data_IF_056327853112
#
_entry.id   IF_056327853112
#
_cell.length_a   1.000
_cell.length_b   1.000
_cell.length_c   1.000
_cell.angle_alpha   90.00
_cell.angle_beta   90.00
_cell.angle_gamma   90.00
#
_symmetry.space_group_name_H-M   'P 1'
#
loop_
_entity.id
_entity.type
_entity.pdbx_description
1 polymer ?
#
# COMPACT_ATOMS: atom_id res chain seq x y z
N UNK A 1 29.53 55.32 3.04
CA UNK A 1 28.73 55.18 0.84
C UNK A 1 28.48 53.94 1.43
N UNK A 2 27.54 53.51 1.33
CA UNK A 2 26.14 52.08 1.17
C UNK A 2 26.85 51.08 -0.27
N UNK A 3 26.40 49.75 0.13
CA UNK A 3 26.17 48.80 -0.51
C UNK A 3 26.23 47.56 0.08
N UNK A 4 25.44 46.88 0.95
CA UNK A 4 24.33 45.93 0.63
C UNK A 4 24.34 44.86 -0.47
N UNK A 5 25.14 43.35 0.61
CA UNK A 5 24.50 42.63 0.21
C UNK A 5 23.46 42.23 -0.02
N UNK A 6 22.75 41.79 -1.51
CA UNK A 6 21.59 41.26 -1.60
C UNK A 6 21.90 39.63 -1.88
N UNK A 7 21.24 39.39 -0.55
CA UNK A 7 21.13 37.67 -0.11
C UNK A 7 20.42 36.87 -0.99
N UNK A 8 20.18 36.97 -2.32
CA UNK A 8 19.36 36.44 -2.89
C UNK A 8 18.98 34.94 -2.61
N UNK A 9 18.51 34.47 -1.53
CA UNK A 9 18.53 32.82 -1.50
C UNK A 9 16.73 32.70 -1.48
N UNK A 10 16.28 32.85 -2.78
CA UNK A 10 14.98 32.16 -3.08
C UNK A 10 14.92 31.03 -2.61
N UNK A 11 13.81 31.17 -1.62
CA UNK A 11 13.64 29.28 -1.25
C UNK A 11 13.19 28.80 -2.11
N UNK A 12 13.91 27.76 -2.52
CA UNK A 12 12.88 26.86 -3.39
C UNK A 12 12.16 26.18 -2.59
N UNK A 13 10.93 26.06 -2.94
CA UNK A 13 9.80 25.51 -2.55
C UNK A 13 10.08 23.86 -2.69
N UNK A 14 10.01 23.35 -1.48
CA UNK A 14 10.45 22.26 -0.98
C UNK A 14 9.15 21.08 -1.69
N UNK A 15 9.14 20.75 -2.75
CA UNK A 15 8.53 20.04 -3.86
C UNK A 15 8.28 19.04 -2.91
N UNK A 16 9.03 18.41 -1.81
CA UNK A 16 8.67 17.41 -1.45
C UNK A 16 7.61 17.27 -0.17
N UNK A 17 7.71 18.35 0.62
CA UNK A 17 7.18 18.84 1.21
C UNK A 17 5.71 19.31 0.65
N UNK A 18 5.84 19.96 -0.30
CA UNK A 18 4.53 20.48 -0.82
C UNK A 18 3.76 19.00 -1.33
N UNK A 19 4.53 17.75 -1.83
CA UNK A 19 4.34 16.84 -2.31
C UNK A 19 3.18 15.90 -1.05
N UNK A 20 3.81 15.95 -0.28
CA UNK A 20 3.72 15.83 1.53
C UNK A 20 2.23 16.11 1.86
N UNK A 21 2.12 17.47 1.85
CA UNK A 21 1.13 17.86 1.85
C UNK A 21 -0.28 17.19 1.20
N UNK A 22 -0.04 17.33 -0.26
CA UNK A 22 -1.06 17.10 -1.04
C UNK A 22 -1.63 15.52 -1.04
N UNK A 23 -0.28 14.30 -0.58
CA UNK A 23 -0.96 13.19 -0.33
C UNK A 23 -1.98 12.89 0.84
N UNK A 24 -0.94 13.78 2.04
CA UNK A 24 -1.58 13.40 3.40
C UNK A 24 -3.72 14.51 3.15
N UNK A 25 -3.63 15.38 2.55
CA UNK A 25 -5.11 16.12 1.95
C UNK A 25 -6.03 15.21 1.20
N UNK A 26 -5.43 14.15 0.39
CA UNK A 26 -5.62 13.17 -0.73
C UNK A 26 -6.58 11.91 0.62
N UNK A 27 -5.65 11.63 1.10
CA UNK A 27 -5.62 10.28 2.17
C UNK A 27 -6.69 10.93 3.34
N UNK A 28 -6.73 12.31 3.59
CA UNK A 28 -7.75 12.37 4.85
C UNK A 28 -9.11 12.64 4.05
N UNK A 29 -9.30 13.04 2.70
CA UNK A 29 -10.38 13.67 1.79
C UNK A 29 -11.25 12.71 2.59
N UNK A 30 -12.65 13.00 2.63
CA UNK A 30 -13.70 12.41 2.48
C UNK A 30 -14.11 11.34 2.10
N UNK A 31 -14.38 10.07 2.01
CA UNK A 31 -14.82 9.28 0.67
C UNK A 31 -16.16 9.53 0.28
N UNK A 32 -16.70 10.04 -0.72
CA UNK A 32 -18.18 10.32 -1.25
C UNK A 32 -18.53 9.38 -1.67
N UNK A 33 -19.45 9.07 -0.40
CA UNK A 33 -20.35 8.21 0.00
C UNK A 33 -22.24 8.42 -0.95
N UNK A 34 -21.91 9.39 -1.43
CA UNK A 34 -23.05 9.42 -2.87
C UNK A 34 -23.31 8.97 -3.56
N UNK A 35 -21.83 9.33 -4.24
CA UNK A 35 -21.05 8.45 -5.76
C UNK A 35 -21.23 7.39 -5.46
N UNK A 36 -20.53 6.21 -4.39
CA UNK A 36 -20.68 4.93 -3.86
C UNK A 36 -21.68 4.36 -3.81
N UNK A 37 -23.31 5.21 -3.50
CA UNK A 37 -24.48 4.40 -3.33
C UNK A 37 -25.41 4.61 -5.01
N UNK A 38 -24.94 5.86 -5.35
CA UNK A 38 -25.40 6.03 -6.94
C UNK A 38 -24.60 5.21 -7.53
N UNK A 39 -23.79 4.44 -7.56
CA UNK A 39 -23.03 3.07 -8.14
C UNK A 39 -23.80 1.88 -8.24
N UNK A 40 -24.04 1.76 -6.98
CA UNK A 40 -24.79 0.75 -6.41
C UNK A 40 -26.09 0.30 -7.10
N UNK A 41 -26.77 1.55 -7.32
CA UNK A 41 -27.82 1.51 -8.34
C UNK A 41 -28.18 1.42 -9.97
N UNK A 42 -26.99 1.23 -10.31
CA UNK A 42 -26.14 1.18 -11.69
C UNK A 42 -27.24 -0.01 -12.28
N UNK A 43 -27.80 0.19 -13.76
CA UNK A 43 -28.44 -0.79 -14.44
C UNK A 43 -27.10 -1.81 -14.93
N UNK A 44 -25.98 -1.18 -15.39
CA UNK A 44 -24.90 -2.05 -15.89
C UNK A 44 -23.73 -2.04 -14.96
N UNK A 45 -23.00 -3.15 -14.75
CA UNK A 45 -21.57 -2.58 -13.65
C UNK A 45 -20.61 -2.49 -14.94
N UNK A 46 -19.52 -1.15 -13.82
CA UNK A 46 -18.57 -0.49 -14.54
C UNK A 46 -17.72 -1.66 -15.05
N UNK A 47 -16.94 -1.51 -16.18
CA UNK A 47 -16.08 -2.33 -16.49
C UNK A 47 -15.06 -2.67 -16.01
N UNK A 48 -13.90 -3.57 -16.52
CA UNK A 48 -12.48 -3.73 -15.59
C UNK A 48 -12.07 -3.27 -16.80
N UNK A 49 -10.92 -2.24 -16.05
CA UNK A 49 -9.70 -1.75 -17.45
C UNK A 49 -8.82 -3.27 -16.85
N UNK A 50 -8.62 -3.18 -18.21
CA UNK A 50 -7.27 -4.14 -18.74
C UNK A 50 -5.80 -3.65 -18.81
N UNK A 51 -5.48 -4.09 -17.42
CA UNK A 51 -3.42 -3.97 -17.47
C UNK A 51 -2.76 -5.19 -18.27
N UNK A 52 -2.92 -5.08 -19.63
CA UNK A 52 -1.75 -5.69 -20.01
C UNK A 52 -0.38 -6.28 -19.64
N UNK A 53 0.14 -5.17 -19.16
CA UNK A 53 1.36 -5.72 -18.78
C UNK A 53 1.86 -4.98 -17.36
N UNK A 54 1.72 -6.18 -16.23
CA UNK A 54 1.84 -5.68 -15.01
C UNK A 54 3.23 -5.49 -14.49
N UNK A 55 4.58 -6.06 -15.27
CA UNK A 55 5.68 -5.86 -14.55
C UNK A 55 5.98 -4.30 -15.06
N UNK A 56 5.66 -3.93 -16.27
CA UNK A 56 5.59 -2.56 -17.10
C UNK A 56 5.07 -1.06 -16.15
N UNK A 57 3.78 -1.70 -15.77
CA UNK A 57 3.05 -0.65 -15.25
C UNK A 57 3.74 -0.24 -13.52
N UNK A 58 4.11 -1.53 -13.07
CA UNK A 58 4.61 -1.40 -11.51
C UNK A 58 5.98 -1.50 -11.88
N UNK A 59 6.74 -0.75 -12.33
CA UNK A 59 8.23 -1.32 -12.53
C UNK A 59 8.75 -0.51 -11.18
N UNK A 60 8.37 0.55 -10.42
CA UNK A 60 8.89 0.76 -9.58
C UNK A 60 10.41 0.31 -9.00
N UNK A 61 11.35 0.87 -8.51
CA UNK A 61 13.01 0.25 -8.46
C UNK A 61 13.10 0.09 -7.02
N UNK A 62 13.32 -1.17 -6.38
CA UNK A 62 13.94 -1.29 -5.02
C UNK A 62 14.70 -0.07 -4.51
N UNK A 63 15.73 0.52 -5.15
CA UNK A 63 16.26 1.95 -4.56
C UNK A 63 15.28 2.98 -4.46
N UNK A 64 14.11 3.14 -5.07
CA UNK A 64 13.31 3.95 -4.92
C UNK A 64 11.91 3.44 -3.70
N UNK A 65 11.96 2.62 -3.13
CA UNK A 65 10.95 1.92 -2.33
C UNK A 65 12.23 2.14 -1.12
N UNK A 66 13.52 2.06 -1.45
CA UNK A 66 14.38 2.17 -0.12
C UNK A 66 14.20 3.72 0.54
N UNK A 67 14.69 4.25 -0.84
CA UNK A 67 14.99 5.49 -0.41
C UNK A 67 14.08 6.73 0.13
N UNK A 68 12.79 5.91 -0.45
CA UNK A 68 11.51 6.68 0.38
C UNK A 68 11.02 5.93 1.77
N UNK A 69 11.60 4.62 1.72
CA UNK A 69 10.93 4.41 3.36
C UNK A 69 12.28 4.92 4.15
N UNK A 70 13.65 4.89 4.09
CA UNK A 70 14.29 5.79 4.56
C UNK A 70 13.74 7.20 5.24
N UNK A 71 12.94 7.70 4.55
CA UNK A 71 13.14 9.45 4.32
C UNK A 71 12.13 9.47 5.20
N UNK A 72 10.60 8.86 5.03
CA UNK A 72 9.44 8.96 5.88
C UNK A 72 9.32 7.99 6.78
N UNK A 73 9.87 7.35 7.05
CA UNK A 73 9.43 5.74 8.18
C UNK A 73 10.79 6.06 9.38
N UNK A 74 10.63 4.79 10.03
CA UNK A 74 11.39 4.79 11.11
C UNK A 74 12.67 4.11 10.74
N UNK A 75 13.74 4.33 11.99
CA UNK A 75 15.07 3.79 12.40
C UNK A 75 14.63 2.19 12.18
N UNK A 76 16.08 1.52 11.34
CA UNK A 76 15.39 0.05 11.71
C UNK A 76 15.02 -0.72 13.02
N UNK A 77 14.40 -1.47 13.84
CA UNK A 77 14.41 -1.94 15.04
C UNK A 77 15.10 -3.43 14.80
N UNK A 78 16.05 -3.44 15.90
CA UNK A 78 16.66 -4.56 15.92
C UNK A 78 15.81 -6.00 16.00
N UNK A 79 14.83 -5.75 16.71
CA UNK A 79 13.98 -7.09 17.41
C UNK A 79 12.57 -6.69 17.30
N UNK A 80 11.70 -8.04 17.56
CA UNK A 80 10.12 -7.50 17.54
C UNK A 80 9.97 -6.65 18.80
N UNK A 81 10.45 -6.93 19.74
CA UNK A 81 10.36 -6.04 21.10
C UNK A 81 10.77 -4.75 20.93
N UNK A 82 11.82 -4.29 20.64
CA UNK A 82 12.17 -3.15 19.60
C UNK A 82 11.47 -2.25 19.28
N UNK A 83 10.50 -2.92 18.09
CA UNK A 83 9.24 -2.52 17.27
C UNK A 83 8.68 -2.31 18.33
N UNK A 84 7.62 -3.34 19.41
CA UNK A 84 6.47 -2.74 20.11
C UNK A 84 6.81 -1.50 21.12
N UNK A 85 8.00 -1.37 21.45
CA UNK A 85 8.29 -0.17 21.84
C UNK A 85 8.03 0.88 21.73
N UNK A 86 7.91 1.25 20.14
CA UNK A 86 7.68 2.46 19.06
C UNK A 86 6.05 2.82 19.14
N UNK A 87 5.38 2.27 19.90
CA UNK A 87 3.91 2.66 20.00
C UNK A 87 3.86 4.03 19.56
N UNK A 88 4.51 5.25 20.03
CA UNK A 88 4.24 6.22 19.68
C UNK A 88 4.62 6.64 17.94
N UNK A 89 5.09 5.97 17.09
CA UNK A 89 5.51 5.98 16.09
C UNK A 89 5.13 4.80 14.64
N UNK A 90 4.29 4.29 15.46
CA UNK A 90 3.82 2.63 14.98
C UNK A 90 2.64 2.52 15.07
N UNK A 91 1.81 2.17 14.56
CA UNK A 91 0.22 1.64 14.55
C UNK A 91 0.31 0.39 13.55
N UNK A 92 -0.29 -0.39 14.91
CA UNK A 92 -0.62 -1.97 14.74
C UNK A 92 -1.69 -2.24 13.73
N UNK A 93 -1.31 -3.05 12.25
CA UNK A 93 -2.79 -3.45 11.71
C UNK A 93 -3.43 -5.30 12.22
N UNK A 94 -4.51 -4.50 12.10
CA UNK A 94 -5.00 -6.06 12.43
C UNK A 94 -6.58 -7.03 11.43
N UNK A 95 -6.62 -7.67 11.74
CA UNK A 95 -7.98 -7.79 11.01
C UNK A 95 -8.79 -7.01 10.86
N UNK A 96 -9.53 -6.80 9.58
CA UNK A 96 -10.43 -6.18 9.58
C UNK A 96 -11.69 -6.23 8.18
N UNK A 97 -13.13 -5.63 7.90
CA UNK A 97 -13.74 -5.96 6.96
C UNK A 97 -12.84 -6.24 5.64
N UNK A 98 -11.96 -4.91 5.18
CA UNK A 98 -11.02 -4.45 4.07
C UNK A 98 -9.88 -5.84 3.62
N UNK A 99 -9.31 -6.28 4.58
CA UNK A 99 -7.95 -6.75 4.44
C UNK A 99 -8.05 -8.01 5.88
N UNK A 100 -7.64 -9.05 5.72
CA UNK A 100 -6.69 -9.74 6.16
C UNK A 100 -5.12 -9.80 6.47
N UNK A 101 -4.61 -9.48 7.74
CA UNK A 101 -3.27 -9.77 8.25
C UNK A 101 -2.57 -11.60 7.79
N UNK A 102 -2.40 -12.18 6.92
CA UNK A 102 -1.69 -13.53 7.22
C UNK A 102 -0.86 -13.38 8.74
N UNK A 103 -0.76 -14.86 9.22
CA UNK A 103 0.17 -15.35 10.25
C UNK A 103 1.74 -15.14 9.59
N UNK A 104 2.20 -13.50 10.12
CA UNK A 104 3.66 -12.97 9.59
C UNK A 104 5.06 -13.82 10.02
N UNK A 105 5.63 -14.59 9.31
CA UNK A 105 6.44 -15.55 9.63
C UNK A 105 7.91 -14.76 10.08
N UNK A 106 8.05 -13.95 8.98
CA UNK A 106 9.46 -12.88 8.87
C UNK A 106 9.01 -11.10 8.78
N UNK A 107 7.65 -10.96 9.71
CA UNK A 107 7.74 -9.94 9.60
C UNK A 107 6.73 -9.33 10.86
N UNK A 108 6.53 -8.28 11.38
CA UNK A 108 5.57 -7.76 12.52
C UNK A 108 4.48 -6.44 11.53
N UNK A 109 3.29 -6.81 12.10
CA UNK A 109 2.16 -6.18 11.80
C UNK A 109 1.96 -4.76 12.51
N UNK A 110 3.07 -3.63 11.84
CA UNK A 110 3.50 -2.86 12.16
C UNK A 110 3.80 -1.79 11.36
N UNK A 111 3.11 -0.44 10.95
CA UNK A 111 3.64 0.57 9.58
C UNK A 111 3.40 1.39 10.51
N UNK A 112 4.01 2.92 9.93
CA UNK A 112 4.07 4.29 10.40
C UNK A 112 2.36 4.66 10.07
N UNK A 113 1.86 5.32 10.66
CA UNK A 113 0.34 6.40 10.45
C UNK A 113 0.13 6.22 8.66
N UNK A 114 1.02 7.01 7.95
CA UNK A 114 0.53 7.08 6.92
C UNK A 114 0.48 5.75 5.84
N UNK A 115 1.18 4.97 5.91
CA UNK A 115 1.19 3.67 5.44
C UNK A 115 -0.17 3.06 5.51
N UNK A 116 -0.08 3.09 7.26
CA UNK A 116 -1.35 2.36 7.98
C UNK A 116 -2.79 2.80 7.17
N UNK A 117 -2.75 4.38 6.94
CA UNK A 117 -3.72 4.82 6.49
C UNK A 117 -3.93 4.38 4.66
N UNK A 118 -2.98 4.52 4.14
CA UNK A 118 -2.40 4.12 2.66
C UNK A 118 -3.81 2.86 2.43
N UNK A 119 -3.22 1.69 3.42
CA UNK A 119 -3.65 0.36 3.42
C UNK A 119 -5.30 0.40 3.77
N UNK A 120 -5.65 1.24 4.12
CA UNK A 120 -7.14 1.35 4.86
C UNK A 120 -7.66 1.71 3.69
N UNK A 121 -7.08 3.13 3.21
CA UNK A 121 -7.56 3.58 1.62
C UNK A 121 -8.01 2.29 0.13
N UNK A 122 -6.45 1.57 0.04
CA UNK A 122 -6.51 0.43 -0.49
C UNK A 122 -7.82 -0.23 -0.32
N UNK A 123 -7.74 -1.05 0.87
CA UNK A 123 -8.78 -1.87 0.78
C UNK A 123 -10.48 -1.10 0.84
N UNK A 124 -10.46 0.22 1.16
CA UNK A 124 -11.98 0.61 0.77
C UNK A 124 -12.07 0.81 -0.56
N UNK A 125 -10.87 1.44 -1.13
CA UNK A 125 -11.22 1.51 -2.94
C UNK A 125 -11.35 0.10 -3.96
N UNK A 126 -10.80 -1.05 -2.81
CA UNK A 126 -10.98 -2.12 -3.35
C UNK A 126 -12.51 -3.04 -2.93
N UNK A 127 -13.27 -2.58 -1.77
CA UNK A 127 -14.37 -3.02 -2.12
C UNK A 127 -15.07 -2.24 -2.58
N UNK A 128 -14.94 -1.31 -3.25
CA UNK A 128 -15.73 0.07 -3.27
C UNK A 128 -15.77 -0.44 -5.14
N UNK A 129 -14.63 -0.49 -5.61
CA UNK A 129 -14.45 -1.46 -7.30
C UNK A 129 -15.20 -2.45 -7.15
N UNK A 130 -15.11 -3.82 -6.46
CA UNK A 130 -15.96 -4.98 -6.16
C UNK A 130 -17.17 -4.82 -6.60
N UNK A 131 -18.05 -3.74 -5.66
CA UNK A 131 -18.80 -2.98 -5.66
C UNK A 131 -19.65 -2.69 -7.02
N UNK A 132 -18.95 -1.47 -7.80
CA UNK A 132 -19.42 -1.23 -8.98
C UNK A 132 -19.70 -1.71 -10.07
N UNK A 133 -18.35 -2.61 -10.02
CA UNK A 133 -18.35 -3.72 -10.72
C UNK A 133 -19.10 -5.20 -10.85
N UNK A 134 -20.06 -5.33 -9.58
CA UNK A 134 -21.16 -6.47 -9.39
C UNK A 134 -20.52 -7.53 -9.29
N UNK A 135 -19.36 -7.06 -8.29
CA UNK A 135 -18.47 -8.73 -7.60
C UNK A 135 -19.20 -8.77 -6.03
N UNK A 136 -19.19 -10.00 -5.58
CA UNK A 136 -18.98 -10.37 -3.95
C UNK A 136 -17.98 -9.85 -3.53
N UNK A 137 -17.98 -9.43 -1.96
CA UNK A 137 -16.90 -8.73 -1.00
C UNK A 137 -15.92 -9.43 -1.10
N UNK A 138 -14.78 -9.57 -1.15
CA UNK A 138 -13.10 -10.13 -0.72
C UNK A 138 -12.66 -9.10 -0.06
N UNK A 139 -12.20 -10.08 0.55
CA UNK A 139 -11.26 -9.42 1.36
C UNK A 139 -9.65 -9.22 0.97
N UNK A 140 -8.49 -8.65 1.01
CA UNK A 140 -7.31 -8.42 0.33
C UNK A 140 -6.58 -8.85 1.36
N UNK A 141 -5.26 -9.54 0.91
CA UNK A 141 -4.68 -10.34 2.21
C UNK A 141 -3.26 -9.99 1.63
N UNK A 142 -2.74 -9.78 3.51
CA UNK A 142 -1.36 -8.68 3.30
C UNK A 142 -0.55 -9.74 4.40
N UNK A 143 0.66 -10.08 3.33
CA UNK A 143 1.79 -10.76 3.41
C UNK A 143 3.12 -10.52 4.25
N UNK A 144 3.19 -9.24 3.55
CA UNK A 144 4.22 -8.75 4.48
C UNK A 144 4.07 -7.58 5.03
N UNK A 145 4.93 -6.95 6.15
CA UNK A 145 4.40 -5.20 6.34
C UNK A 145 5.98 -5.02 7.37
N UNK A 146 6.18 -4.61 8.57
CA UNK A 146 7.59 -3.87 8.99
C UNK A 146 8.30 -5.95 9.11
N UNK A 147 10.17 -5.42 8.79
CA UNK A 147 10.53 -6.50 9.00
C UNK A 147 11.92 -5.85 9.92
N UNK A 148 12.18 -6.55 11.46
CA UNK A 148 13.03 -6.27 12.17
C UNK A 148 14.66 -6.83 11.32
N UNK A 149 15.39 -5.88 11.67
CA UNK A 149 16.92 -6.66 11.60
C UNK A 149 16.96 -8.59 12.14
N UNK A 150 16.58 -9.39 12.76
CA UNK A 150 16.59 -10.49 13.39
C UNK A 150 15.40 -11.03 12.39
N UNK A 151 14.61 -10.50 11.79
CA UNK A 151 13.33 -11.45 10.85
C UNK A 151 14.23 -11.14 9.36
N UNK A 152 15.01 -10.31 8.91
CA UNK A 152 15.90 -10.21 7.88
C UNK A 152 16.64 -11.42 8.21
N UNK A 153 17.60 -11.07 9.29
CA UNK A 153 18.57 -12.36 9.26
C UNK A 153 17.74 -13.60 9.26
N UNK A 154 16.88 -14.18 9.78
CA UNK A 154 16.50 -15.19 10.05
C UNK A 154 15.96 -15.70 8.23
N UNK A 155 15.79 -14.57 7.80
CA UNK A 155 14.80 -14.83 6.31
C UNK A 155 16.14 -15.04 5.52
N UNK A 156 17.28 -14.48 5.62
CA UNK A 156 18.65 -14.67 4.56
C UNK A 156 19.13 -16.10 5.17
N UNK A 157 18.92 -16.62 6.01
CA UNK A 157 19.32 -18.08 6.35
C UNK A 157 18.51 -19.33 5.73
N UNK A 158 17.34 -18.56 4.71
CA UNK A 158 16.20 -19.30 4.45
C UNK A 158 16.63 -19.45 2.60
N UNK A 159 16.76 -17.74 2.11
CA UNK A 159 16.82 -17.72 1.03
C UNK A 159 18.21 -16.24 1.26
N UNK A 160 19.10 -17.56 0.31
CA UNK A 160 19.91 -16.79 -0.06
C UNK A 160 20.26 -15.22 -0.67
N UNK A 161 19.30 -15.47 -1.47
CA UNK A 161 18.99 -14.17 -2.63
C UNK A 161 18.54 -13.40 -1.52
N UNK A 162 17.55 -12.88 -0.49
CA UNK A 162 17.10 -11.96 0.03
C UNK A 162 18.15 -10.74 0.52
N UNK A 163 17.53 -9.48 -0.20
CA UNK A 163 18.38 -8.21 0.16
C UNK A 163 18.69 -7.85 1.95
N UNK A 164 20.00 -7.37 2.25
CA UNK A 164 20.45 -7.35 3.04
C UNK A 164 19.59 -5.90 3.62
N UNK A 165 19.25 -4.53 2.93
CA UNK A 165 18.30 -4.08 3.02
C UNK A 165 16.95 -3.51 2.17
N UNK A 166 16.11 -3.92 3.38
CA UNK A 166 14.65 -3.95 2.75
C UNK A 166 13.49 -3.19 3.52
N UNK A 167 12.93 -2.18 2.14
CA UNK A 167 12.20 -1.22 2.45
C UNK A 167 11.27 -1.48 3.59
N UNK A 168 10.65 -2.34 3.86
CA UNK A 168 9.62 -3.05 4.75
C UNK A 168 10.46 -2.66 6.59
N UNK A 169 12.27 -2.64 6.13
CA UNK A 169 12.30 -2.08 7.72
C UNK A 169 11.97 -0.47 8.34
N UNK A 170 11.33 -0.01 7.46
CA UNK A 170 11.49 1.36 8.21
C UNK A 170 9.44 1.49 8.40
N UNK A 171 8.75 0.68 8.04
CA UNK A 171 7.56 0.35 8.48
C UNK A 171 6.60 1.53 7.65
N UNK A 172 6.92 1.70 6.57
CA UNK A 172 6.33 2.28 5.55
C UNK A 172 5.71 1.30 4.01
N UNK A 173 6.13 0.00 4.18
CA UNK A 173 5.85 -0.74 2.94
C UNK A 173 5.46 -2.25 3.66
N UNK A 174 4.23 -2.66 2.63
CA UNK A 174 3.76 -4.09 2.98
C UNK A 174 3.22 -4.24 1.58
N UNK A 175 3.38 -5.64 1.67
CA UNK A 175 2.73 -6.80 0.52
C UNK A 175 1.50 -7.32 0.48
N UNK A 176 0.90 -6.94 -1.17
CA UNK A 176 -0.52 -7.76 -1.09
C UNK A 176 -0.07 -8.53 -1.58
N UNK A 177 -0.66 -9.64 -1.45
CA UNK A 177 -1.08 -10.87 -2.58
C UNK A 177 -2.20 -10.32 -3.44
N UNK A 178 -1.60 -11.13 -4.43
CA UNK A 178 -2.59 -10.69 -5.96
C UNK A 178 -3.00 -11.94 -6.21
N UNK A 179 -2.61 -13.46 -5.72
CA UNK A 179 -3.21 -14.51 -5.70
C UNK A 179 -4.20 -15.49 -4.68
N UNK A 180 -4.06 -14.62 -3.56
CA UNK A 180 -4.91 -15.13 -2.38
C UNK A 180 -5.91 -13.59 -2.10
N UNK A 181 -7.00 -14.16 -1.76
CA UNK A 181 -8.19 -13.05 -1.19
C UNK A 181 -9.03 -13.81 -0.64
N UNK A 182 -9.82 -13.56 0.36
CA UNK A 182 -10.52 -13.68 1.12
C UNK A 182 -12.26 -13.70 1.31
N UNK A 183 -12.99 -14.06 0.94
CA UNK A 183 -14.36 -14.07 0.88
C UNK A 183 -15.29 -13.88 2.08
N UNK A 184 -15.67 -12.43 2.32
CA UNK A 184 -16.55 -11.80 3.13
C UNK A 184 -18.15 -12.10 3.14
N UNK A 185 -18.73 -11.71 2.07
CA UNK A 185 -19.90 -12.31 1.69
C UNK A 185 -20.06 -13.39 0.69
N UNK A 186 -20.80 -13.88 1.25
CA UNK A 186 -21.63 -15.49 -0.27
C UNK A 186 -22.10 -14.81 -1.19
N UNK A 187 -21.48 -15.20 -1.93
CA UNK A 187 -22.41 -14.70 -3.50
C UNK A 187 -23.42 -14.93 -3.54
N UNK A 188 -24.40 -14.29 -4.96
CA UNK A 188 -25.77 -14.24 -4.75
C UNK A 188 -26.32 -13.83 -6.32
N UNK A 189 -27.15 -13.75 -6.70
CA UNK A 189 -27.94 -13.27 -8.19
C UNK A 189 -27.30 -12.27 -8.16
N UNK A 190 -27.38 -11.52 -7.51
CA UNK A 190 -26.79 -10.13 -7.75
C UNK A 190 -25.65 -9.59 -7.99
N UNK A 191 -24.65 -10.69 -6.79
CA UNK A 191 -23.31 -10.40 -6.77
C UNK A 191 -22.20 -11.90 -6.73
N UNK A 192 -21.86 -11.86 -8.55
CA UNK A 192 -21.17 -12.60 -8.79
C UNK A 192 -19.47 -12.77 -7.60
N UNK A 193 -19.33 -14.21 -7.49
CA UNK A 193 -17.94 -14.28 -7.02
C UNK A 193 -16.96 -13.71 -8.39
N UNK A 194 -15.99 -13.50 -8.18
CA UNK A 194 -15.04 -13.31 -8.79
C UNK A 194 -13.96 -14.03 -9.03
N UNK A 195 -13.21 -14.37 -9.88
CA UNK A 195 -12.22 -15.12 -10.23
C UNK A 195 -10.98 -14.86 -9.81
N UNK A 196 -9.87 -15.29 -9.19
CA UNK A 196 -8.77 -14.91 -9.13
C UNK A 196 -7.88 -14.11 -9.85
N UNK A 197 -8.08 -13.92 -10.98
CA UNK A 197 -7.81 -13.30 -12.30
C UNK A 197 -8.34 -11.57 -12.36
N UNK A 198 -9.87 -11.89 -12.27
CA UNK A 198 -10.38 -10.72 -12.23
C UNK A 198 -10.10 -9.91 -10.49
N UNK A 199 -10.03 -10.57 -9.74
CA UNK A 199 -9.60 -9.80 -8.57
C UNK A 199 -8.12 -9.38 -8.05
N UNK A 200 -7.22 -9.90 -9.19
CA UNK A 200 -6.44 -9.12 -9.61
C UNK A 200 -6.34 -8.04 -10.30
N UNK A 201 -6.54 -7.70 -11.23
CA UNK A 201 -7.34 -6.78 -12.37
C UNK A 201 -7.84 -5.70 -11.57
N UNK A 202 -8.94 -6.22 -10.61
CA UNK A 202 -9.80 -4.85 -9.93
C UNK A 202 -8.51 -4.40 -8.46
N UNK A 203 -7.17 -5.21 -7.96
CA UNK A 203 -6.28 -4.83 -7.30
C UNK A 203 -5.38 -3.70 -8.03
N UNK A 204 -5.21 -4.15 -8.92
CA UNK A 204 -4.02 -3.36 -10.00
C UNK A 204 -5.15 -2.48 -10.27
N UNK A 205 -6.05 -1.94 -10.75
CA UNK A 205 -6.87 -0.95 -10.86
C UNK A 205 -6.38 0.02 -9.84
N UNK A 206 -6.75 -0.07 -8.65
CA UNK A 206 -6.91 0.62 -7.55
C UNK A 206 -5.41 1.43 -7.08
N UNK A 207 -4.56 0.30 -7.54
CA UNK A 207 -2.93 -0.16 -6.87
C UNK A 207 -2.02 1.27 -7.99
N UNK A 208 -2.75 0.88 -9.23
CA UNK A 208 -2.13 2.19 -10.14
C UNK A 208 -3.03 3.77 -10.06
N UNK A 209 -4.28 3.76 -9.86
CA UNK A 209 -4.52 5.13 -9.57
C UNK A 209 -4.22 6.04 -8.07
N UNK A 210 -3.86 4.83 -7.37
CA UNK A 210 -2.65 5.04 -6.14
C UNK A 210 -1.19 5.67 -6.43
N UNK A 211 -0.89 5.13 -7.15
CA UNK A 211 0.27 4.90 -7.57
C UNK A 211 0.34 6.94 -8.44
N UNK A 212 -0.79 6.70 -9.30
CA UNK A 212 -0.85 7.55 -10.14
C UNK A 212 -1.05 9.33 -9.59
N UNK A 213 -1.90 9.14 -8.35
CA UNK A 213 -2.46 10.15 -7.62
C UNK A 213 -0.59 10.56 -6.67
N UNK A 214 0.44 9.42 -6.65
CA UNK A 214 1.42 9.87 -6.03
C UNK A 214 1.28 9.42 -4.64
N UNK A 215 0.28 8.73 -4.12
CA UNK A 215 0.68 8.65 -2.55
C UNK A 215 1.38 6.76 -2.44
N UNK A 216 1.91 6.42 -3.49
CA UNK A 216 2.66 5.33 -2.95
C UNK A 216 4.04 4.99 -4.48
N UNK A 217 4.85 3.76 -4.45
CA UNK A 217 5.35 3.51 -5.08
C UNK A 217 4.72 1.92 -4.84
N UNK A 218 4.57 1.01 -6.06
CA UNK A 218 4.51 -0.47 -6.89
C UNK A 218 5.10 -1.02 -7.28
N UNK A 219 5.78 -2.30 -6.99
CA UNK A 219 6.11 -3.11 -8.02
C UNK A 219 5.87 -4.52 -7.82
N UNK A 220 5.36 -5.08 -8.91
CA UNK A 220 4.43 -6.66 -8.96
C UNK A 220 6.03 -7.09 -8.73
N UNK A 221 5.76 -8.40 -8.08
CA UNK A 221 7.12 -9.21 -7.31
C UNK A 221 6.16 -10.43 -7.61
N UNK A 222 6.58 -11.46 -8.58
CA UNK A 222 5.61 -12.27 -9.51
C UNK A 222 6.65 -13.86 -8.22
N UNK A 223 7.94 -13.37 -8.07
CA UNK A 223 7.89 -14.54 -7.24
C UNK A 223 7.86 -15.21 -6.11
N UNK A 224 7.14 -13.87 -5.10
CA UNK A 224 6.05 -13.86 -4.09
C UNK A 224 4.92 -13.57 -3.68
N UNK A 225 4.28 -13.60 -5.16
CA UNK A 225 3.18 -13.16 -6.08
C UNK A 225 2.08 -12.52 -5.11
N UNK A 226 2.95 -11.21 -4.65
CA UNK A 226 2.33 -9.93 -4.54
C UNK A 226 2.74 -8.82 -4.81
N UNK A 227 1.60 -7.59 -4.77
CA UNK A 227 2.02 -6.58 -4.88
C UNK A 227 3.12 -5.52 -3.72
N UNK A 228 4.19 -5.22 -4.07
CA UNK A 228 5.15 -4.03 -2.88
C UNK A 228 5.08 -2.98 -3.02
N UNK A 229 4.19 -3.09 -2.12
CA UNK A 229 3.35 -0.94 -1.92
C UNK A 229 4.54 -0.31 -0.73
N UNK A 230 5.15 0.29 -1.20
CA UNK A 230 5.92 1.77 -0.16
C UNK A 230 4.68 2.80 -0.30
N UNK A 231 4.29 3.50 0.98
CA UNK A 231 3.98 4.59 1.08
C UNK A 231 4.89 5.97 0.90
N UNK A 232 4.63 7.13 0.24
CA UNK A 232 4.78 8.33 -0.26
C UNK A 232 4.58 9.71 0.54
#
# INVERSE_FOLDING_TARGET
>A
STACSSDNSEQAVDSIGLHSLQVDQLLRAPRNIEALVAGRTRKSPHSISHIDDYAGTFSDLNPQHLATARKIGIPSCQDRNAATRRADELVYIGDNPYFHVRPLNYSIPYLVPRAATLLEEIGHSFLDSLTNKGYAFQQLVITSVLRTDADVAQLRKRNRNAAAASAHSFGTTFDISYVHFLPLVAPSEHRRNADPYTLKCILAEVLRDQRRNGTCYVKYEVHQSCFHVTAR
#
